data_IF_638595726123
#
_entry.id   IF_638595726123
#
_cell.length_a   1.000
_cell.length_b   1.000
_cell.length_c   1.000
_cell.angle_alpha   90.00
_cell.angle_beta   90.00
_cell.angle_gamma   90.00
#
_symmetry.space_group_name_H-M   'P 1'
#
loop_
_entity.id
_entity.type
_entity.pdbx_description
1 polymer ?
#
# COMPACT_ATOMS: atom_id res chain seq x y z
N UNK A 1 2.92 -6.30 3.69
CA UNK A 1 3.47 -7.31 3.05
C UNK A 1 2.64 -8.07 1.89
N UNK A 2 2.95 -8.15 0.89
CA UNK A 2 2.59 -9.15 -0.26
C UNK A 2 3.51 -10.31 -0.11
N UNK A 3 2.65 -11.63 -0.44
CA UNK A 3 3.67 -12.98 -0.76
C UNK A 3 4.28 -12.67 -1.65
N UNK A 4 6.00 -12.98 -0.76
CA UNK A 4 7.42 -12.52 -1.74
C UNK A 4 8.31 -11.62 -1.48
N UNK A 5 7.31 -10.39 -1.15
CA UNK A 5 8.19 -9.20 -0.91
C UNK A 5 7.64 -8.69 0.40
N UNK A 6 8.41 -8.40 1.43
CA UNK A 6 8.76 -7.81 2.54
C UNK A 6 7.47 -6.49 3.13
N UNK A 7 7.90 -5.59 1.60
CA UNK A 7 7.69 -3.78 2.29
C UNK A 7 7.42 -3.50 0.61
N UNK A 8 6.38 -2.67 0.83
CA UNK A 8 5.59 -1.76 -0.36
C UNK A 8 4.71 -0.92 0.37
N UNK A 9 5.10 0.30 -0.77
CA UNK A 9 4.13 1.48 0.08
C UNK A 9 3.17 1.42 -0.63
N UNK A 10 2.14 1.93 0.00
CA UNK A 10 0.76 1.83 -1.30
C UNK A 10 0.39 3.90 -1.18
N UNK A 11 0.38 3.67 -2.74
CA UNK A 11 0.44 4.82 -3.47
C UNK A 11 -1.12 5.02 -3.82
N UNK A 12 -1.97 4.78 -4.21
CA UNK A 12 -3.21 4.46 -4.56
C UNK A 12 -4.30 3.96 -4.09
N UNK A 13 -5.57 4.46 -3.43
CA UNK A 13 -6.26 3.33 -2.72
C UNK A 13 -7.80 3.77 -4.03
N UNK A 14 -8.55 2.41 -4.05
CA UNK A 14 -9.82 2.72 -4.78
C UNK A 14 -10.73 1.76 -3.93
N UNK A 15 -11.41 2.93 -3.43
CA UNK A 15 -12.01 2.45 -1.90
C UNK A 15 -13.37 1.47 -2.43
N UNK A 16 -14.18 1.64 -3.51
CA UNK A 16 -15.43 1.17 -4.51
C UNK A 16 -14.56 -0.25 -4.84
N UNK A 17 -13.39 -0.75 -4.84
CA UNK A 17 -13.44 -2.11 -5.53
C UNK A 17 -12.77 -2.71 -4.40
N UNK A 18 -12.48 -1.84 -3.24
CA UNK A 18 -11.31 -2.24 -2.08
C UNK A 18 -10.34 -3.22 -2.34
N UNK A 19 -9.26 -2.27 -3.69
CA UNK A 19 -8.16 -2.47 -4.15
C UNK A 19 -6.83 -1.45 -3.95
N UNK A 20 -5.83 -1.87 -3.38
CA UNK A 20 -4.30 -0.74 -3.26
C UNK A 20 -3.49 -1.03 -4.56
N UNK A 21 -3.27 0.38 -4.65
CA UNK A 21 -1.96 0.06 -5.78
C UNK A 21 -0.43 0.54 -4.50
N UNK A 22 0.24 -0.38 -4.94
CA UNK A 22 1.53 -0.57 -4.50
C UNK A 22 2.95 -0.28 -5.22
N UNK A 23 3.45 0.77 -4.51
CA UNK A 23 4.94 1.29 -5.46
C UNK A 23 5.64 -0.47 -5.96
N UNK A 24 6.16 -0.73 -7.24
CA UNK A 24 6.96 -1.49 -7.39
C UNK A 24 6.33 -2.84 -7.35
N UNK A 25 5.03 -3.03 -7.37
CA UNK A 25 4.24 -4.44 -6.93
C UNK A 25 3.52 -4.42 -8.07
N UNK A 26 3.06 -5.62 -8.71
CA UNK A 26 2.39 -6.38 -9.51
C UNK A 26 2.31 -5.48 -10.76
N UNK A 27 3.54 -4.97 -11.41
CA UNK A 27 4.10 -4.62 -12.65
C UNK A 27 3.34 -4.96 -13.60
N UNK A 28 2.94 -4.18 -14.69
CA UNK A 28 1.89 -5.23 -15.99
C UNK A 28 2.63 -4.38 -17.00
N UNK A 29 3.54 -5.22 -18.10
CA UNK A 29 3.68 -4.73 -19.35
C UNK A 29 2.30 -4.48 -19.63
N UNK A 30 2.50 -2.53 -20.17
CA UNK A 30 1.45 -2.61 -21.31
C UNK A 30 1.98 -1.83 -22.21
N UNK A 31 2.01 -2.36 -23.76
CA UNK A 31 2.11 -1.44 -25.07
C UNK A 31 1.35 -0.33 -25.28
N UNK A 32 1.81 1.02 -25.43
CA UNK A 32 0.88 2.02 -25.64
C UNK A 32 1.07 2.54 -27.14
N UNK A 33 -0.15 2.73 -27.84
CA UNK A 33 0.21 2.69 -29.08
C UNK A 33 0.85 5.21 -29.26
N UNK A 34 1.39 4.88 -30.12
CA UNK A 34 1.30 6.30 -30.45
C UNK A 34 0.22 7.30 -30.40
N UNK A 35 0.21 8.17 -29.95
CA UNK A 35 -0.86 9.34 -30.28
C UNK A 35 -0.48 10.63 -31.84
N UNK A 36 0.63 10.73 -31.68
CA UNK A 36 1.18 11.11 -32.97
C UNK A 36 1.60 10.71 -34.13
N UNK A 37 1.17 11.47 -35.39
CA UNK A 37 2.15 10.85 -36.05
C UNK A 37 3.81 11.10 -36.34
N UNK A 38 4.34 9.63 -36.39
CA UNK A 38 5.57 9.69 -36.53
C UNK A 38 6.40 9.34 -34.57
N UNK A 39 5.74 8.87 -34.16
CA UNK A 39 6.64 8.74 -33.23
C UNK A 39 6.19 7.36 -32.90
N UNK A 40 6.99 6.44 -32.72
CA UNK A 40 6.80 4.88 -32.06
C UNK A 40 6.22 4.56 -30.68
N UNK A 41 5.25 3.29 -30.84
CA UNK A 41 4.59 3.38 -29.58
C UNK A 41 5.89 2.99 -28.61
N UNK A 42 5.07 3.17 -27.39
CA UNK A 42 6.12 2.60 -26.38
C UNK A 42 5.57 1.73 -25.12
N UNK A 43 6.62 0.94 -25.29
CA UNK A 43 6.36 -0.10 -23.85
C UNK A 43 6.52 0.21 -22.32
N UNK A 44 5.47 0.65 -21.47
CA UNK A 44 5.61 1.42 -20.23
C UNK A 44 5.18 -0.09 -19.11
N UNK A 45 6.08 0.20 -18.24
CA UNK A 45 5.44 -0.78 -17.41
C UNK A 45 4.75 -0.18 -16.52
N UNK A 46 3.53 -0.64 -15.63
CA UNK A 46 2.59 0.45 -14.81
C UNK A 46 2.18 -0.75 -13.81
N UNK A 47 2.23 -0.08 -12.34
CA UNK A 47 1.91 -0.76 -11.38
C UNK A 47 -0.13 -1.02 -11.54
N UNK A 48 -0.02 -2.21 -11.37
CA UNK A 48 -1.65 -2.84 -11.30
C UNK A 48 -2.28 -2.56 -9.79
N UNK A 49 -3.79 -2.41 -9.74
CA UNK A 49 -3.89 -2.85 -8.49
C UNK A 49 -4.12 -3.90 -7.77
N UNK A 50 -3.78 -4.66 -6.70
CA UNK A 50 -3.98 -5.31 -6.07
C UNK A 50 -5.30 -5.70 -4.71
N UNK A 51 -5.87 -6.15 -4.69
CA UNK A 51 -7.16 -6.87 -3.11
C UNK A 51 -6.52 -6.32 -1.97
N UNK A 52 -7.35 -5.03 -1.37
CA UNK A 52 -6.55 -5.04 -0.17
C UNK A 52 -6.65 -6.62 1.27
N UNK A 53 -7.18 -7.34 0.83
CA UNK A 53 -7.42 -8.65 1.67
C UNK A 53 -5.82 -9.25 1.29
N UNK A 54 -5.25 -9.22 0.13
CA UNK A 54 -4.19 -9.79 0.02
C UNK A 54 -2.39 -9.03 0.88
N UNK A 55 -2.74 -7.87 1.54
CA UNK A 55 -1.72 -7.52 1.38
C UNK A 55 -2.02 -7.04 3.34
N UNK A 56 -0.70 -6.92 4.01
CA UNK A 56 -0.78 -6.93 5.39
C UNK A 56 0.00 -5.61 6.02
N UNK A 57 -0.28 -5.24 7.05
CA UNK A 57 0.60 -4.07 7.54
C UNK A 57 1.56 -4.71 7.94
N UNK A 58 2.79 -3.76 8.02
CA UNK A 58 3.99 -4.55 7.93
C UNK A 58 4.77 -3.24 9.24
N UNK A 59 5.77 -4.02 9.83
CA UNK A 59 6.46 -3.46 11.01
C UNK A 59 7.99 -3.14 10.70
N UNK A 60 8.74 -2.31 10.13
CA UNK A 60 9.46 -2.00 9.55
C UNK A 60 10.63 -2.66 10.97
N UNK A 61 10.53 -2.35 12.32
CA UNK A 61 11.49 -2.23 13.24
C UNK A 61 11.08 -3.95 13.55
N UNK A 62 10.29 -4.49 13.77
CA UNK A 62 10.38 -6.09 14.19
C UNK A 62 10.05 -6.61 12.52
N UNK A 63 10.09 -6.37 11.34
CA UNK A 63 10.31 -7.03 10.05
C UNK A 63 9.33 -8.14 10.21
N UNK A 64 7.79 -7.72 10.75
CA UNK A 64 7.36 -9.15 10.93
C UNK A 64 5.23 -8.32 10.55
N UNK A 65 4.89 -8.70 9.77
CA UNK A 65 3.39 -8.48 8.95
C UNK A 65 2.62 -9.09 9.89
N UNK A 66 1.61 -8.13 10.33
CA UNK A 66 0.41 -8.45 11.40
C UNK A 66 -0.95 -7.64 10.88
N UNK A 67 -1.82 -8.52 11.61
CA UNK A 67 -3.30 -7.79 11.66
C UNK A 67 -2.91 -6.58 12.70
N UNK A 68 -4.68 -6.15 12.11
CA UNK A 68 -4.38 -4.46 13.10
C UNK A 68 -5.49 -5.00 14.23
N UNK A 69 -5.27 -4.44 15.71
CA UNK A 69 -6.23 -4.49 16.15
C UNK A 69 -6.66 -2.73 17.17
N UNK A 70 -7.58 -2.23 17.43
CA UNK A 70 -7.75 -0.52 18.18
C UNK A 70 -7.31 -0.28 19.57
N UNK A 71 -6.72 0.35 19.83
CA UNK A 71 -6.96 0.46 21.37
C UNK A 71 -7.00 2.36 21.44
N UNK A 72 -7.61 2.47 22.92
CA UNK A 72 -7.72 3.74 23.24
C UNK A 72 -6.42 3.96 23.88
N UNK A 73 -6.01 5.37 23.64
CA UNK A 73 -5.09 6.17 24.91
C UNK A 73 -5.60 6.67 26.06
N UNK A 74 -4.64 6.95 26.46
CA UNK A 74 -5.11 7.57 28.07
C UNK A 74 -6.27 9.23 27.40
N UNK A 75 -5.06 9.75 26.27
CA UNK A 75 -6.10 11.19 25.73
C UNK A 75 -7.09 10.64 24.85
N UNK A 76 -8.00 9.84 25.21
CA UNK A 76 -8.95 9.38 24.82
C UNK A 76 -9.25 9.31 22.90
N UNK A 77 -7.92 9.11 22.19
CA UNK A 77 -7.58 9.02 20.75
C UNK A 77 -7.94 7.49 20.98
N UNK A 78 -8.77 7.04 20.26
CA UNK A 78 -8.77 5.55 19.30
C UNK A 78 -7.86 5.29 18.21
N UNK A 79 -7.04 4.92 18.38
CA UNK A 79 -5.54 4.13 17.34
C UNK A 79 -6.08 3.10 17.38
N UNK A 80 -5.09 2.56 15.82
CA UNK A 80 -4.92 1.36 15.19
C UNK A 80 -3.57 0.50 15.82
N UNK A 81 -3.38 -0.40 16.36
CA UNK A 81 -2.15 -0.99 16.66
C UNK A 81 -1.84 -2.20 15.86
N UNK A 82 -0.32 -3.19 15.41
CA UNK A 82 -0.02 -4.31 15.05
C UNK A 82 0.09 -4.92 16.38
N UNK A 83 -0.99 -6.57 16.22
CA UNK A 83 -1.31 -7.10 17.13
C UNK A 83 -0.02 -7.73 17.78
N UNK A 84 0.65 -8.11 17.21
CA UNK A 84 1.95 -9.29 17.35
C UNK A 84 2.73 -8.01 18.29
N UNK A 85 2.92 -6.95 17.27
CA UNK A 85 4.23 -6.08 17.79
C UNK A 85 4.11 -5.25 18.93
N UNK A 86 2.76 -4.95 18.84
CA UNK A 86 1.88 -3.70 19.96
C UNK A 86 2.17 -2.41 19.79
N UNK A 87 2.67 -2.20 18.09
CA UNK A 87 3.37 -0.65 17.64
C UNK A 87 2.06 0.12 17.18
N UNK A 88 1.98 1.16 17.69
CA UNK A 88 1.27 2.01 17.10
C UNK A 88 1.04 2.58 15.46
N UNK A 89 0.42 2.93 14.72
CA UNK A 89 0.44 2.83 13.19
C UNK A 89 -0.31 4.11 13.13
N UNK A 90 -1.07 4.47 13.82
CA UNK A 90 -1.83 6.14 13.67
C UNK A 90 -1.05 7.24 13.92
N UNK A 91 0.07 7.83 13.33
CA UNK A 91 0.76 8.91 13.53
C UNK A 91 -0.08 10.39 13.14
N UNK A 92 0.04 10.91 14.17
CA UNK A 92 -1.22 12.13 14.26
C UNK A 92 -0.54 13.22 13.26
N UNK A 93 0.45 13.09 12.68
CA UNK A 93 1.12 13.99 11.41
C UNK A 93 1.31 13.65 10.21
N UNK A 94 1.13 12.51 10.05
CA UNK A 94 0.57 11.84 8.59
C UNK A 94 0.13 12.40 7.70
N UNK A 95 -0.88 13.22 8.23
CA UNK A 95 -1.62 14.26 7.05
C UNK A 95 -2.11 16.01 6.49
N UNK A 96 -0.56 16.09 7.25
CA UNK A 96 0.10 17.78 7.34
C UNK A 96 0.78 17.50 6.41
N UNK A 97 0.56 18.27 5.45
CA UNK A 97 1.42 18.67 4.46
C UNK A 97 1.60 20.35 4.86
#
# INVERSE_FOLDING_TARGET
MIRGRLDGEVTEIFRHNNTVVVNEINLKTKQVKSKEVGEPGQIIKIEAPIHSSNVMLYSKEQNVASRVGHKVLDNGKRVRYLIKTGEIIDGTENWKF
#
